data_IF_361619084879
#
_entry.id   IF_361619084879
#
_cell.length_a   1.000
_cell.length_b   1.000
_cell.length_c   1.000
_cell.angle_alpha   90.00
_cell.angle_beta   90.00
_cell.angle_gamma   90.00
#
_symmetry.space_group_name_H-M   'P 1'
#
loop_
_entity.id
_entity.type
_entity.pdbx_description
1 polymer ?
#
# COMPACT_ATOMS: atom_id res chain seq x y z
N UNK A 1 -15.96 21.03 3.22
CA UNK A 1 -14.39 21.36 3.80
C UNK A 1 -13.30 19.72 4.01
N UNK A 2 -12.60 19.42 3.06
CA UNK A 2 -12.00 18.45 2.91
C UNK A 2 -10.90 18.67 4.45
N UNK A 3 -10.81 18.17 5.46
CA UNK A 3 -9.59 17.82 6.50
C UNK A 3 -8.92 16.82 5.62
N UNK A 4 -7.51 17.72 5.44
CA UNK A 4 -6.59 16.78 4.95
C UNK A 4 -6.00 15.91 6.37
N UNK A 5 -5.77 14.85 5.89
CA UNK A 5 -5.02 13.81 7.17
C UNK A 5 -3.90 14.19 7.54
N UNK A 6 -3.68 14.66 8.67
CA UNK A 6 -2.29 14.60 9.76
C UNK A 6 -1.42 13.40 8.88
N UNK A 7 -0.05 14.06 9.09
CA UNK A 7 1.21 13.08 8.63
C UNK A 7 1.13 12.23 9.19
N UNK A 8 0.58 12.07 10.99
CA UNK A 8 0.18 11.26 11.60
C UNK A 8 -0.59 9.76 11.62
N UNK A 9 -1.52 10.36 11.04
CA UNK A 9 -2.74 9.39 10.62
C UNK A 9 -2.39 8.88 9.41
N UNK A 10 -1.46 9.44 8.37
CA UNK A 10 -1.10 8.78 7.22
C UNK A 10 -0.31 7.65 7.75
N UNK A 11 0.80 7.64 8.32
CA UNK A 11 1.65 6.48 8.79
C UNK A 11 0.86 5.60 10.03
N UNK A 12 -0.27 6.15 10.18
CA UNK A 12 -0.81 4.74 11.38
C UNK A 12 -2.04 4.31 9.83
N UNK A 13 -2.28 4.77 9.01
CA UNK A 13 -3.07 4.06 8.01
C UNK A 13 -2.14 3.79 7.20
N UNK A 14 -1.06 3.65 6.73
CA UNK A 14 0.22 2.63 6.09
C UNK A 14 0.56 1.48 7.21
N UNK A 15 0.42 2.01 8.37
CA UNK A 15 1.05 0.57 9.41
C UNK A 15 -0.26 -0.33 9.45
N UNK A 16 -1.51 0.19 8.83
CA UNK A 16 -2.86 -1.13 8.56
C UNK A 16 -2.55 -1.83 7.59
N UNK A 17 -2.39 -1.29 6.38
CA UNK A 17 -1.74 -1.82 5.14
C UNK A 17 -0.23 -2.79 5.41
N UNK A 18 0.48 -2.69 6.14
CA UNK A 18 1.66 -3.01 6.53
C UNK A 18 0.91 -4.62 7.20
N UNK A 19 0.18 -4.66 8.37
CA UNK A 19 -0.73 -5.49 9.10
C UNK A 19 -1.39 -6.62 8.07
N UNK A 20 -2.03 -6.13 7.61
CA UNK A 20 -2.55 -6.63 6.34
C UNK A 20 -1.74 -7.31 5.31
N UNK A 21 -0.83 -7.22 4.77
CA UNK A 21 -0.21 -7.38 3.67
C UNK A 21 0.92 -8.62 4.38
N UNK A 22 0.98 -8.45 6.07
CA UNK A 22 2.13 -9.70 7.33
C UNK A 22 1.08 -10.65 7.32
N UNK A 23 0.02 -10.60 7.17
CA UNK A 23 -0.97 -11.36 7.65
C UNK A 23 -0.93 -12.45 6.56
N UNK A 24 -1.41 -11.56 4.73
CA UNK A 24 -1.27 -12.56 3.36
C UNK A 24 -0.01 -13.66 3.62
N UNK A 25 0.89 -12.99 4.01
CA UNK A 25 2.23 -13.39 3.74
C UNK A 25 2.56 -14.73 4.69
N UNK A 26 3.48 -16.27 3.93
CA UNK A 26 3.67 -16.74 4.71
C UNK A 26 4.76 -16.54 5.59
N UNK A 27 4.83 -17.26 6.45
CA UNK A 27 6.11 -17.44 7.61
C UNK A 27 7.53 -17.46 7.05
N UNK A 28 8.30 -16.52 7.21
CA UNK A 28 9.86 -16.54 6.65
C UNK A 28 9.97 -15.80 5.48
N UNK A 29 8.87 -15.14 4.76
CA UNK A 29 9.14 -13.92 4.06
C UNK A 29 10.81 -13.00 4.06
N UNK A 30 11.04 -13.18 3.43
CA UNK A 30 12.28 -11.52 3.14
C UNK A 30 11.93 -10.28 2.72
N UNK A 31 10.65 -10.36 1.62
CA UNK A 31 9.80 -8.90 1.67
C UNK A 31 8.63 -9.06 1.31
N UNK A 32 7.09 -8.52 1.23
CA UNK A 32 6.32 -8.05 0.60
C UNK A 32 5.93 -6.78 0.20
N UNK A 33 5.10 -6.88 -1.12
CA UNK A 33 5.14 -5.71 -1.34
C UNK A 33 3.21 -5.76 -2.42
N UNK A 34 3.28 -4.88 -2.97
CA UNK A 34 1.57 -4.06 -3.06
C UNK A 34 1.98 -3.69 -4.20
N UNK A 35 2.04 -3.78 -5.95
CA UNK A 35 1.86 -3.35 -6.66
C UNK A 35 0.77 -2.53 -7.27
N UNK A 36 -0.05 -1.13 -7.22
CA UNK A 36 -0.58 -0.70 -7.54
C UNK A 36 -1.18 0.38 -8.28
N UNK A 37 -2.15 0.21 -9.10
CA UNK A 37 -3.01 1.35 -9.67
C UNK A 37 -4.16 1.79 -8.89
N UNK A 38 -4.10 3.12 -8.46
CA UNK A 38 -5.25 3.61 -7.80
C UNK A 38 -5.57 5.00 -8.43
N UNK A 39 -6.70 4.59 -9.06
CA UNK A 39 -7.79 5.33 -9.68
C UNK A 39 -8.39 6.28 -9.05
N UNK A 40 -9.41 7.28 -9.58
CA UNK A 40 -10.55 7.53 -8.90
C UNK A 40 -11.74 6.74 -8.83
N UNK A 41 -12.00 5.93 -9.43
CA UNK A 41 -13.03 4.72 -10.04
C UNK A 41 -12.70 3.72 -9.48
N UNK A 42 -11.67 2.91 -9.79
CA UNK A 42 -11.01 1.92 -9.70
C UNK A 42 -9.96 1.48 -9.31
N UNK A 43 -9.18 0.61 -8.53
CA UNK A 43 -7.62 0.01 -7.92
C UNK A 43 -7.97 -1.17 -8.54
N UNK A 44 -6.18 -1.20 -9.48
CA UNK A 44 -5.85 -2.76 -9.43
C UNK A 44 -4.59 -2.88 -8.74
N UNK A 45 -4.55 -3.75 -7.82
CA UNK A 45 -3.18 -4.21 -6.93
C UNK A 45 -3.14 -5.67 -7.08
N UNK A 46 -1.45 -6.15 -6.92
CA UNK A 46 -0.97 -7.12 -7.16
C UNK A 46 -0.01 -6.89 -6.09
N UNK A 47 -0.60 -7.96 -4.97
CA UNK A 47 0.27 -8.39 -3.73
C UNK A 47 1.23 -9.44 -4.38
N UNK A 48 1.82 -9.44 -3.16
CA UNK A 48 3.40 -10.22 -3.65
C UNK A 48 4.31 -10.44 -2.49
N UNK A 49 4.90 -11.63 -2.47
CA UNK A 49 5.84 -11.78 -1.14
C UNK A 49 6.89 -12.65 -1.97
N UNK A 50 8.00 -12.32 -1.59
CA UNK A 50 9.50 -12.79 -1.93
C UNK A 50 9.78 -13.66 -0.34
N UNK A 51 10.11 -15.35 -0.69
CA UNK A 51 10.86 -16.05 -0.15
C UNK A 51 11.72 -17.09 -0.60
N UNK A 52 13.00 -16.76 -0.07
CA UNK A 52 14.34 -17.65 -0.91
C UNK A 52 14.25 -17.66 -1.77
N UNK A 53 14.28 -16.34 -2.05
CA UNK A 53 14.33 -15.61 -3.59
C UNK A 53 12.97 -16.10 -4.82
N UNK A 54 12.23 -16.73 -4.35
CA UNK A 54 11.21 -17.04 -5.04
C UNK A 54 10.01 -15.68 -5.24
N UNK A 55 9.30 -15.66 -6.00
CA UNK A 55 8.57 -14.39 -5.75
C UNK A 55 6.51 -15.40 -5.63
N UNK A 56 6.25 -15.28 -4.84
CA UNK A 56 4.95 -15.65 -4.74
C UNK A 56 3.99 -14.51 -4.15
N UNK A 57 2.21 -14.85 -5.30
CA UNK A 57 1.48 -14.53 -4.58
C UNK A 57 0.65 -14.90 -3.42
N UNK A 58 0.77 -14.09 -2.53
CA UNK A 58 -0.26 -15.17 -1.44
C UNK A 58 -1.67 -14.77 -1.69
N UNK A 59 -2.59 -15.71 -1.23
CA UNK A 59 -4.46 -15.38 -1.34
C UNK A 59 -4.51 -14.78 -0.29
N UNK A 60 -4.78 -13.38 -0.59
CA UNK A 60 -5.16 -12.27 -0.58
C UNK A 60 -7.05 -12.06 0.00
N UNK A 61 -7.51 -12.26 0.84
CA UNK A 61 -8.94 -12.49 0.60
C UNK A 61 -9.36 -10.65 0.07
N UNK A 62 -10.85 -10.82 -0.19
CA UNK A 62 -11.74 -9.94 -1.02
C UNK A 62 -11.19 -8.39 -0.21
N UNK A 63 -11.98 -9.07 1.05
CA UNK A 63 -12.09 -8.21 1.72
C UNK A 63 -10.45 -6.94 2.50
N UNK A 64 -9.65 -7.95 2.42
CA UNK A 64 -8.16 -7.55 2.63
C UNK A 64 -7.55 -6.25 1.39
N UNK A 65 -8.03 -6.68 0.63
CA UNK A 65 -7.72 -6.06 -1.16
C UNK A 65 -8.52 -4.62 -1.37
N UNK A 66 -9.94 -5.16 -0.85
CA UNK A 66 -10.75 -3.26 -0.52
C UNK A 66 -9.96 -2.28 0.56
N UNK A 67 -9.73 -3.11 1.56
CA UNK A 67 -9.25 -2.73 2.58
C UNK A 67 -8.23 -1.57 2.23
N UNK A 68 -6.74 -2.15 1.59
CA UNK A 68 -5.57 -1.83 1.07
C UNK A 68 -6.15 -0.83 0.31
N UNK A 69 -6.84 -1.11 -0.86
CA UNK A 69 -7.09 -0.02 -2.26
C UNK A 69 -7.59 1.47 -1.70
N UNK A 70 -8.97 1.02 -0.74
CA UNK A 70 -9.29 2.14 0.21
C UNK A 70 -8.10 3.44 1.06
N UNK A 71 -6.84 2.65 1.50
CA UNK A 71 -6.38 3.29 2.21
C UNK A 71 -5.36 3.85 1.62
N UNK A 72 -4.99 3.35 0.24
CA UNK A 72 -3.96 3.96 -0.66
C UNK A 72 -4.80 5.13 -1.34
N UNK A 73 -5.72 5.01 -1.59
CA UNK A 73 -6.93 6.14 -1.98
C UNK A 73 -7.03 7.64 -1.19
N UNK A 74 -7.29 7.61 0.20
CA UNK A 74 -7.37 7.89 1.39
C UNK A 74 -5.55 8.62 1.41
N UNK A 75 -4.49 7.79 1.57
CA UNK A 75 -3.44 8.35 1.60
C UNK A 75 -2.97 9.07 -0.32
N UNK A 76 -2.70 9.10 -1.48
CA UNK A 76 -3.21 9.84 -2.22
C UNK A 76 -4.03 11.44 -2.40
N UNK A 77 -5.58 11.13 -1.88
CA UNK A 77 -6.13 12.59 -1.34
C UNK A 77 -5.47 13.25 -0.94
N UNK A 78 -4.95 12.83 0.57
CA UNK A 78 -4.23 13.74 1.70
C UNK A 78 -2.92 13.89 1.49
N UNK A 79 -2.19 13.34 0.09
CA UNK A 79 -0.57 14.15 -0.03
C UNK A 79 -1.15 15.09 -0.99
N UNK A 80 -2.16 14.47 -1.95
CA UNK A 80 -2.29 15.79 -2.98
C UNK A 80 -3.15 17.59 -2.23
N UNK A 81 -3.69 16.64 -1.79
CA UNK A 81 -4.08 18.15 -0.47
C UNK A 81 -3.14 18.83 0.03
N UNK A 82 -2.02 18.08 0.63
CA UNK A 82 -0.72 19.04 1.45
C UNK A 82 0.21 19.27 -0.01
N UNK A 83 -0.54 19.57 -1.50
CA UNK A 83 0.28 20.16 -2.11
C UNK A 83 1.23 19.02 -3.19
N UNK A 84 1.16 17.72 -3.02
CA UNK A 84 2.07 16.84 -3.31
C UNK A 84 1.79 16.67 -4.89
N UNK A 85 2.55 16.37 -6.22
CA UNK A 85 2.48 16.18 -7.30
C UNK A 85 1.36 14.83 -6.91
N UNK A 86 0.21 14.92 -7.93
CA UNK A 86 -0.67 13.46 -8.67
C UNK A 86 0.32 12.30 -8.67
N UNK A 87 -0.15 11.21 -7.83
CA UNK A 87 0.45 9.86 -8.74
C UNK A 87 -0.25 8.87 -8.95
N UNK A 88 -0.72 7.82 -9.82
CA UNK A 88 -2.16 6.62 -9.90
C UNK A 88 -0.95 5.46 -9.51
N UNK A 89 -0.02 5.32 -9.52
CA UNK A 89 0.88 4.06 -9.25
C UNK A 89 1.69 4.17 -8.12
N UNK A 90 1.90 3.09 -7.05
CA UNK A 90 3.07 3.35 -6.73
C UNK A 90 3.21 1.89 -5.84
N UNK A 91 4.13 1.30 -5.56
CA UNK A 91 4.89 0.14 -4.71
C UNK A 91 4.86 0.11 -3.15
N UNK A 92 4.07 -0.05 -2.27
CA UNK A 92 4.31 -0.53 -1.16
C UNK A 92 4.75 -1.07 -0.63
N UNK A 93 6.03 -1.27 0.02
CA UNK A 93 7.02 -2.32 0.32
C UNK A 93 7.28 -3.06 2.01
N UNK A 94 7.30 -4.23 2.23
CA UNK A 94 7.29 -3.96 4.38
C UNK A 94 8.33 -4.85 4.42
N UNK A 95 8.95 -5.30 5.09
CA UNK A 95 9.74 -6.14 5.77
C UNK A 95 9.89 -6.75 6.61
N UNK A 96 10.33 -8.12 6.99
CA UNK A 96 10.04 -9.04 9.07
C UNK A 96 10.17 -7.73 9.83
N UNK A 97 11.14 -6.67 9.76
CA UNK A 97 11.81 -6.11 10.74
C UNK A 97 10.93 -5.00 11.41
N UNK A 98 9.70 -4.65 10.70
CA UNK A 98 8.64 -4.11 10.66
C UNK A 98 8.53 -2.81 9.72
N UNK A 99 10.03 -2.28 8.89
CA UNK A 99 10.00 -1.21 7.79
C UNK A 99 9.12 -1.32 6.59
N UNK A 100 8.75 -0.39 6.18
CA UNK A 100 8.21 -0.40 4.93
C UNK A 100 8.52 1.06 4.23
N UNK A 101 8.06 0.82 3.12
CA UNK A 101 8.42 1.87 2.20
C UNK A 101 7.46 1.95 1.72
N UNK A 102 7.14 3.63 0.97
CA UNK A 102 5.66 3.87 -0.28
C UNK A 102 6.69 4.47 -1.37
N UNK A 103 6.89 3.94 -2.48
CA UNK A 103 7.28 4.35 -3.69
C UNK A 103 6.16 5.09 -4.56
N UNK A 104 5.95 6.31 -5.15
CA UNK A 104 5.03 6.57 -6.03
C UNK A 104 5.76 6.63 -7.04
N UNK A 105 4.87 6.74 -8.15
CA UNK A 105 5.31 6.98 -9.56
C UNK A 105 4.22 8.44 -9.83
N UNK A 106 4.61 9.50 -10.08
CA UNK A 106 3.79 10.83 -10.19
C UNK A 106 3.06 10.47 -12.04
N UNK A 107 2.09 10.81 -11.74
CA UNK A 107 0.83 11.48 -13.42
C UNK A 107 1.66 12.70 -13.79
N UNK A 108 2.18 12.22 -15.16
CA UNK A 108 3.09 13.40 -15.98
C UNK A 108 1.81 14.51 -16.39
#
# INVERSE_FOLDING_TARGET
MTHAMPESDRFASLGEVAALLRAACPAGYERAWIEATVGDDWDEQTICCERRGERLQPDTGVAACFRIGRILREVRKSMHDDGNPRWSRCTFTIFPDGRHTLEMIGDE
#
